data_IF_937719855632
#
_entry.id   IF_937719855632
#
_cell.length_a   1.000
_cell.length_b   1.000
_cell.length_c   1.000
_cell.angle_alpha   90.00
_cell.angle_beta   90.00
_cell.angle_gamma   90.00
#
_symmetry.space_group_name_H-M   'P 1'
#
loop_
_entity.id
_entity.type
_entity.pdbx_description
1 polymer ?
#
# COMPACT_ATOMS: atom_id res chain seq x y z
N UNK A 1 19.42 30.10 3.12
CA UNK A 1 17.98 30.29 3.19
C UNK A 1 17.39 29.13 3.33
N UNK A 2 17.01 29.33 4.93
CA UNK A 2 16.77 28.07 5.27
C UNK A 2 15.82 28.17 6.05
N UNK A 3 14.36 28.04 6.59
CA UNK A 3 13.38 27.93 6.71
C UNK A 3 11.76 27.70 5.72
N UNK A 4 10.99 26.86 6.98
CA UNK A 4 9.78 26.17 5.79
C UNK A 4 9.48 25.22 5.58
N UNK A 5 10.43 23.97 6.87
CA UNK A 5 9.47 22.43 6.27
C UNK A 5 9.12 21.52 7.40
N UNK A 6 9.14 22.64 8.61
CA UNK A 6 8.02 22.31 9.80
C UNK A 6 6.79 22.22 9.93
N UNK A 7 6.01 22.03 9.13
CA UNK A 7 4.80 22.33 9.56
C UNK A 7 3.64 21.93 8.51
N UNK A 8 3.90 20.31 8.41
CA UNK A 8 3.23 19.29 7.22
C UNK A 8 2.84 18.22 8.63
N UNK A 9 3.74 17.54 9.08
CA UNK A 9 3.36 16.78 10.51
C UNK A 9 2.10 16.73 11.47
N UNK A 10 2.15 18.27 11.83
CA UNK A 10 1.29 18.66 12.58
C UNK A 10 -0.09 19.24 11.78
N UNK A 11 -0.12 19.32 11.24
CA UNK A 11 -1.55 19.58 10.50
C UNK A 11 -2.44 18.13 10.53
N UNK A 12 -1.70 16.87 10.11
CA UNK A 12 -2.59 15.32 10.11
C UNK A 12 -3.39 14.88 11.50
N UNK A 13 -1.52 15.38 12.62
CA UNK A 13 -1.88 15.05 13.93
C UNK A 13 -3.57 15.90 14.39
N UNK A 14 -3.64 16.84 13.81
CA UNK A 14 -4.66 18.40 13.97
C UNK A 14 -6.20 17.98 14.33
N UNK A 15 -6.65 16.76 13.42
CA UNK A 15 -7.42 16.19 12.90
C UNK A 15 -7.87 14.94 13.31
N UNK A 16 -7.31 14.29 14.11
CA UNK A 16 -7.28 13.00 14.24
C UNK A 16 -7.88 12.68 16.01
N UNK A 17 -8.07 13.74 16.40
CA UNK A 17 -7.55 13.46 17.91
C UNK A 17 -9.06 14.20 18.87
N UNK A 18 -10.00 13.84 18.09
CA UNK A 18 -10.91 14.79 18.99
C UNK A 18 -12.25 13.16 19.32
N UNK A 19 -11.79 12.07 19.47
CA UNK A 19 -12.80 11.13 19.55
C UNK A 19 -12.00 10.52 21.03
N UNK A 20 -11.72 11.81 22.04
CA UNK A 20 -11.66 10.78 23.46
C UNK A 20 -13.22 10.59 23.47
N UNK A 21 -13.66 9.37 24.06
CA UNK A 21 -14.68 8.90 25.08
C UNK A 21 -15.38 10.11 25.61
N UNK A 22 -16.42 10.86 25.09
CA UNK A 22 -16.81 11.56 26.07
C UNK A 22 -17.94 10.84 27.37
N UNK A 23 -17.61 10.79 28.88
CA UNK A 23 -17.98 10.06 29.78
C UNK A 23 -19.25 10.29 29.95
N UNK A 24 -20.13 10.86 29.44
CA UNK A 24 -21.42 11.62 29.44
C UNK A 24 -22.09 12.40 28.27
N UNK A 25 -22.16 11.23 27.40
CA UNK A 25 -23.00 11.34 25.93
C UNK A 25 -24.55 10.48 26.85
N UNK A 26 -24.78 11.19 27.28
CA UNK A 26 -26.19 11.07 27.76
C UNK A 26 -27.54 10.42 26.59
N UNK A 27 -27.21 9.63 25.79
CA UNK A 27 -28.08 9.48 25.09
C UNK A 27 -29.42 8.89 25.53
N UNK A 28 -30.11 9.69 25.69
CA UNK A 28 -31.91 9.23 25.80
C UNK A 28 -32.30 8.92 24.46
N UNK A 29 -32.56 7.82 24.71
CA UNK A 29 -33.44 7.32 23.35
C UNK A 29 -35.01 7.89 23.63
N UNK A 30 -35.71 8.55 22.76
CA UNK A 30 -37.03 9.85 22.64
C UNK A 30 -37.96 8.75 23.36
N UNK A 31 -37.67 7.86 22.71
CA UNK A 31 -38.36 6.36 23.74
C UNK A 31 -38.50 6.46 25.26
N UNK A 32 -37.69 6.96 25.88
CA UNK A 32 -37.44 6.79 27.03
C UNK A 32 -38.03 7.94 27.82
N UNK A 33 -38.09 9.37 27.27
CA UNK A 33 -39.02 10.13 27.73
C UNK A 33 -40.93 9.81 27.79
N UNK A 34 -40.98 9.12 26.57
CA UNK A 34 -42.54 8.81 26.65
C UNK A 34 -42.91 7.86 27.08
N UNK A 35 -41.65 6.42 27.45
CA UNK A 35 -42.16 5.60 28.75
C UNK A 35 -41.73 6.47 30.14
N UNK A 36 -41.00 7.13 30.48
CA UNK A 36 -41.16 7.84 31.45
C UNK A 36 -42.46 8.51 31.69
N UNK A 37 -42.97 9.67 30.41
CA UNK A 37 -44.33 10.22 30.97
C UNK A 37 -45.38 9.18 31.02
N UNK A 38 -45.55 8.14 30.33
CA UNK A 38 -46.46 7.19 31.00
C UNK A 38 -46.16 6.65 31.98
N UNK A 39 -45.30 5.91 32.37
CA UNK A 39 -45.30 5.62 34.07
C UNK A 39 -45.02 6.37 34.73
N UNK A 40 -44.78 8.00 34.26
CA UNK A 40 -45.44 8.95 35.27
C UNK A 40 -46.96 9.25 35.97
N UNK A 41 -47.55 8.58 34.53
CA UNK A 41 -48.83 9.62 34.57
C UNK A 41 -49.46 8.07 35.03
N UNK A 42 -49.19 6.86 35.27
CA UNK A 42 -50.01 5.66 35.83
C UNK A 42 -49.84 5.95 37.19
N UNK A 43 -48.46 6.46 38.05
CA UNK A 43 -48.20 6.34 39.19
C UNK A 43 -49.30 7.44 39.97
N UNK A 44 -49.03 8.90 38.86
CA UNK A 44 -50.41 10.22 39.29
C UNK A 44 -51.65 9.37 39.44
N UNK A 45 -52.40 8.62 38.00
CA UNK A 45 -53.26 8.31 38.16
C UNK A 45 -53.63 7.09 39.36
N UNK A 46 -52.61 6.03 40.07
CA UNK A 46 -53.12 5.30 40.81
C UNK A 46 -52.90 6.21 42.23
N UNK A 47 -52.61 6.97 42.92
CA UNK A 47 -52.74 7.77 43.44
C UNK A 47 -53.52 8.76 43.87
N UNK A 48 -54.51 8.80 42.69
CA UNK A 48 -55.17 10.03 42.47
C UNK A 48 -56.76 8.76 42.88
N UNK A 49 -56.61 7.66 42.96
CA UNK A 49 -57.91 6.73 43.32
C UNK A 49 -57.93 6.61 44.65
N UNK A 50 -56.09 6.75 45.12
CA UNK A 50 -56.18 6.94 46.89
C UNK A 50 -56.36 8.10 47.71
N UNK A 51 -56.88 9.15 47.04
CA UNK A 51 -57.39 10.22 47.65
C UNK A 51 -56.40 10.91 47.65
N UNK A 52 -55.25 10.99 47.33
CA UNK A 52 -53.95 11.98 47.93
C UNK A 52 -54.03 13.66 47.30
N UNK A 53 -53.29 14.38 48.32
CA UNK A 53 -52.93 15.89 47.42
C UNK A 53 -52.44 15.65 46.64
N UNK A 54 -52.94 16.81 45.19
CA UNK A 54 -52.31 16.91 44.08
C UNK A 54 -51.04 16.91 43.68
N UNK A 55 -50.29 17.54 45.20
CA UNK A 55 -48.90 18.06 44.96
C UNK A 55 -48.05 16.65 45.03
N UNK A 56 -48.88 15.68 45.79
CA UNK A 56 -48.10 14.52 45.96
C UNK A 56 -48.30 13.63 44.50
N UNK A 57 -49.38 13.50 43.69
CA UNK A 57 -49.24 13.06 42.94
C UNK A 57 -48.64 13.18 41.77
N UNK A 58 -47.99 14.99 41.83
CA UNK A 58 -47.52 15.62 40.56
C UNK A 58 -45.82 15.26 41.55
N UNK A 59 -45.57 15.36 42.22
CA UNK A 59 -44.28 14.76 42.90
C UNK A 59 -43.57 13.17 42.62
N UNK A 60 -45.10 12.18 43.10
CA UNK A 60 -44.88 10.86 42.74
C UNK A 60 -44.69 10.67 41.27
N UNK A 61 -45.41 11.41 40.25
CA UNK A 61 -45.51 11.18 38.64
C UNK A 61 -44.21 11.57 38.48
N UNK A 62 -43.54 12.94 38.58
CA UNK A 62 -42.34 13.31 38.19
C UNK A 62 -41.36 12.56 38.83
N UNK A 63 -41.19 11.74 40.22
CA UNK A 63 -40.15 10.93 40.32
C UNK A 63 -40.45 9.79 39.45
N UNK A 64 -41.00 9.33 39.09
CA UNK A 64 -41.39 7.97 38.74
C UNK A 64 -41.01 7.92 37.07
N UNK A 65 -41.30 9.39 36.84
CA UNK A 65 -40.82 9.63 35.37
C UNK A 65 -39.17 9.85 34.81
N UNK A 66 -38.95 10.76 35.86
CA UNK A 66 -37.62 10.77 35.81
C UNK A 66 -36.79 9.28 35.80
N UNK A 67 -37.18 8.40 36.73
CA UNK A 67 -36.79 7.32 37.00
C UNK A 67 -36.20 5.77 36.14
N UNK A 68 -38.08 5.70 35.49
CA UNK A 68 -38.22 5.36 34.58
C UNK A 68 -37.40 5.87 33.10
N UNK A 69 -36.94 7.14 32.90
CA UNK A 69 -36.66 7.74 31.79
C UNK A 69 -35.24 7.59 31.57
N UNK A 70 -34.64 7.78 32.78
CA UNK A 70 -33.18 7.65 32.91
C UNK A 70 -32.76 6.30 32.81
N UNK A 71 -33.55 5.38 33.33
CA UNK A 71 -33.41 3.95 33.13
C UNK A 71 -33.09 3.45 32.18
N UNK A 72 -33.82 3.77 31.17
CA UNK A 72 -33.47 3.15 29.61
C UNK A 72 -32.70 3.83 29.06
N UNK A 73 -31.53 3.23 28.59
CA UNK A 73 -30.36 3.39 27.05
C UNK A 73 -30.35 2.42 26.34
N UNK A 74 -29.55 2.68 25.38
CA UNK A 74 -29.53 2.20 24.05
C UNK A 74 -28.09 2.62 23.79
N UNK A 75 -27.29 1.46 22.85
CA UNK A 75 -26.26 0.87 22.58
C UNK A 75 -26.46 0.74 21.52
N UNK A 76 -25.67 1.02 20.20
CA UNK A 76 -25.37 0.76 18.80
C UNK A 76 -24.53 -0.86 18.53
N UNK A 77 -25.18 -1.10 17.42
CA UNK A 77 -24.73 -2.51 17.21
C UNK A 77 -23.34 -2.91 17.03
N UNK A 78 -22.83 -1.76 16.93
CA UNK A 78 -20.94 -1.81 17.40
C UNK A 78 -20.08 -1.22 18.36
N UNK A 79 -21.34 -1.13 19.27
CA UNK A 79 -21.11 -0.73 20.94
C UNK A 79 -21.53 -1.47 21.71
N UNK A 80 -20.02 -1.80 22.53
CA UNK A 80 -21.08 -2.20 23.94
C UNK A 80 -20.53 -1.61 25.52
N UNK A 81 -21.51 -1.10 26.03
CA UNK A 81 -21.87 -0.54 27.13
C UNK A 81 -21.19 -1.48 28.60
N UNK A 82 -19.90 -0.83 29.02
CA UNK A 82 -19.69 -1.11 30.47
C UNK A 82 -20.08 -0.80 31.21
N UNK A 83 -21.17 -1.31 32.28
CA UNK A 83 -22.07 -0.84 33.64
C UNK A 83 -21.05 -1.45 35.12
N UNK A 84 -20.78 -0.24 35.64
CA UNK A 84 -20.49 -0.06 36.78
C UNK A 84 -21.88 0.05 38.10
N UNK A 85 -21.45 -0.79 38.74
CA UNK A 85 -22.39 -0.68 39.96
C UNK A 85 -21.62 -0.22 41.38
N UNK A 86 -22.23 0.81 41.66
CA UNK A 86 -21.53 1.37 42.95
C UNK A 86 -19.83 1.41 42.84
N UNK A 87 -18.89 1.33 41.61
CA UNK A 87 -17.77 1.27 41.18
C UNK A 87 -16.97 0.37 40.85
N UNK A 88 -17.77 -1.21 41.32
CA UNK A 88 -17.61 -2.64 40.81
C UNK A 88 -17.90 -3.20 39.23
N UNK A 89 -17.32 -3.62 38.59
CA UNK A 89 -18.03 -3.90 37.54
C UNK A 89 -18.92 -5.09 37.74
N UNK A 90 -19.94 -4.76 36.92
CA UNK A 90 -21.25 -6.02 36.46
C UNK A 90 -20.92 -6.81 35.81
N UNK A 91 -20.90 -5.92 34.57
CA UNK A 91 -20.97 -6.99 32.88
C UNK A 91 -21.44 -5.65 32.05
N UNK A 92 -20.93 -6.63 30.78
CA UNK A 92 -20.90 -6.03 29.37
C UNK A 92 -22.78 -5.90 29.40
N UNK A 93 -23.16 -4.93 28.22
CA UNK A 93 -24.54 -5.10 27.91
C UNK A 93 -24.27 -4.94 26.59
N UNK A 94 -24.79 -5.45 25.78
CA UNK A 94 -24.59 -5.79 24.33
C UNK A 94 -25.47 -4.55 23.73
N UNK A 95 -25.86 -5.27 22.27
CA UNK A 95 -26.69 -3.86 21.96
C UNK A 95 -27.64 -4.09 21.66
N UNK A 96 -28.93 -2.76 21.66
CA UNK A 96 -29.76 -2.79 21.81
C UNK A 96 -30.30 -1.89 22.88
N UNK A 97 -31.67 -2.08 23.31
CA UNK A 97 -32.16 -0.81 24.50
C UNK A 97 -31.74 -1.87 25.61
N UNK A 98 -31.27 -1.81 26.81
CA UNK A 98 -31.28 -2.05 27.83
C UNK A 98 -31.34 -1.24 29.28
N UNK A 99 -31.80 -1.89 30.41
CA UNK A 99 -32.17 -0.92 31.57
C UNK A 99 -31.42 -0.90 32.79
N UNK A 100 -30.84 -0.15 32.83
CA UNK A 100 -29.98 0.66 33.82
C UNK A 100 -30.75 1.01 35.13
N UNK A 101 -30.20 0.69 36.83
CA UNK A 101 -30.56 1.49 37.69
C UNK A 101 -30.03 2.52 37.89
N UNK A 102 -30.90 3.91 37.70
CA UNK A 102 -29.73 5.25 37.29
C UNK A 102 -29.45 5.85 38.76
N UNK A 103 -29.49 5.41 39.77
CA UNK A 103 -29.00 5.62 40.99
C UNK A 103 -27.80 4.77 41.19
N UNK A 104 -27.91 3.27 41.05
CA UNK A 104 -27.00 2.27 41.41
C UNK A 104 -25.71 2.01 40.47
N UNK A 105 -26.37 2.13 39.19
CA UNK A 105 -25.44 1.50 38.13
C UNK A 105 -25.53 2.73 36.77
N UNK A 106 -24.21 3.15 36.78
CA UNK A 106 -23.65 3.78 35.76
C UNK A 106 -22.91 3.10 34.66
N UNK A 107 -23.31 3.50 33.53
CA UNK A 107 -22.52 3.43 32.34
C UNK A 107 -21.34 4.06 32.33
N UNK A 108 -19.60 3.25 32.31
CA UNK A 108 -18.70 4.09 32.49
C UNK A 108 -18.26 4.25 30.89
N UNK A 109 -18.35 3.52 30.60
CA UNK A 109 -17.78 3.82 28.69
C UNK A 109 -18.54 2.56 27.89
N UNK A 110 -18.55 3.60 26.85
CA UNK A 110 -18.98 2.84 25.59
C UNK A 110 -18.05 2.57 24.57
N UNK A 111 -17.81 0.93 24.50
CA UNK A 111 -16.52 0.65 23.74
C UNK A 111 -16.79 0.07 22.46
N UNK A 112 -16.20 0.79 21.30
CA UNK A 112 -16.97 1.03 19.73
C UNK A 112 -15.47 -0.77 19.67
N UNK A 113 -16.38 -1.89 18.86
CA UNK A 113 -15.47 -3.11 18.47
C UNK A 113 -15.41 -2.78 16.71
N UNK A 114 -15.83 -1.48 16.26
CA UNK A 114 -15.21 -1.67 14.85
C UNK A 114 -13.58 -1.49 14.44
N UNK A 115 -13.19 -1.90 13.38
CA UNK A 115 -11.51 -1.66 13.02
C UNK A 115 -11.53 -0.56 13.11
N UNK A 116 -10.45 0.67 14.16
CA UNK A 116 -9.65 1.56 13.85
C UNK A 116 -8.58 1.47 13.72
N UNK A 117 -8.08 2.74 12.77
CA UNK A 117 -6.58 2.76 12.29
C UNK A 117 -6.07 4.32 13.16
N UNK A 118 -5.01 3.75 13.00
CA UNK A 118 -4.56 4.69 13.95
C UNK A 118 -2.75 4.93 12.93
N UNK A 119 -2.66 6.35 12.97
CA UNK A 119 -1.21 6.62 12.55
C UNK A 119 -0.20 6.60 13.63
N UNK A 120 0.61 6.33 13.09
CA UNK A 120 1.92 6.77 14.09
C UNK A 120 3.34 6.53 13.79
N UNK A 121 4.27 7.39 14.27
CA UNK A 121 5.73 7.60 13.48
C UNK A 121 7.07 7.53 14.42
N UNK A 122 8.45 7.23 13.91
CA UNK A 122 9.04 7.25 14.91
C UNK A 122 10.02 8.29 13.88
N UNK A 123 10.35 9.51 14.88
CA UNK A 123 11.24 10.53 14.38
C UNK A 123 12.78 10.18 14.77
N UNK A 124 13.59 10.65 14.32
CA UNK A 124 15.61 10.39 14.25
C UNK A 124 15.68 9.36 15.10
N UNK A 125 15.41 8.32 14.63
CA UNK A 125 15.50 6.53 14.70
C UNK A 125 16.82 6.59 14.26
N UNK A 126 17.58 5.94 15.29
CA UNK A 126 18.82 4.86 13.97
C UNK A 126 19.03 3.92 13.91
N UNK A 127 18.76 3.40 13.21
CA UNK A 127 19.01 2.13 12.52
C UNK A 127 20.35 1.28 13.11
N UNK A 128 20.44 0.17 13.20
CA UNK A 128 21.35 -0.71 13.45
C UNK A 128 22.53 -0.20 12.89
N UNK A 129 22.75 0.11 11.76
CA UNK A 129 24.03 0.53 10.38
C UNK A 129 24.12 2.44 11.26
N UNK A 130 23.69 2.99 11.90
CA UNK A 130 23.46 3.95 12.30
C UNK A 130 23.17 5.38 11.60
N UNK A 131 22.10 4.87 10.87
CA UNK A 131 21.10 5.64 9.77
C UNK A 131 20.73 6.02 10.31
N UNK A 132 20.03 7.99 10.28
CA UNK A 132 18.86 8.26 10.86
C UNK A 132 17.71 8.47 10.32
N UNK A 133 16.87 7.92 10.75
CA UNK A 133 15.80 7.74 9.87
C UNK A 133 14.08 7.91 10.76
N UNK A 134 13.62 8.42 9.70
CA UNK A 134 12.04 8.63 10.26
C UNK A 134 10.93 7.87 9.31
N UNK A 135 10.31 7.10 10.33
CA UNK A 135 9.62 5.88 9.56
C UNK A 135 8.09 6.59 10.35
N UNK A 136 7.27 6.54 9.45
CA UNK A 136 5.99 6.74 9.22
C UNK A 136 5.52 5.04 9.17
N UNK A 137 3.93 4.91 9.88
CA UNK A 137 3.06 3.75 9.71
C UNK A 137 1.80 3.74 10.31
N UNK A 138 1.14 2.80 10.19
CA UNK A 138 -0.16 2.83 10.31
C UNK A 138 -0.68 1.30 10.87
N UNK A 139 -1.35 1.15 12.27
CA UNK A 139 -2.19 0.19 12.52
C UNK A 139 -3.26 -0.05 12.58
N UNK A 140 -3.95 -1.40 11.76
CA UNK A 140 -5.29 -1.57 11.84
C UNK A 140 -5.42 -2.57 13.51
N UNK A 141 -6.07 -2.11 14.35
CA UNK A 141 -6.90 -2.79 15.12
C UNK A 141 -8.08 -2.78 15.60
N UNK A 142 -8.54 -3.88 16.63
CA UNK A 142 -10.21 -3.81 17.05
C UNK A 142 -9.74 -3.63 18.76
N UNK A 143 -10.70 -3.47 19.81
CA UNK A 143 -11.29 -4.08 20.45
C UNK A 143 -12.20 -5.08 20.72
N UNK A 144 -11.40 -6.55 21.04
CA UNK A 144 -11.93 -7.89 20.74
C UNK A 144 -12.45 -8.08 21.92
N UNK A 145 -12.24 -7.48 23.60
CA UNK A 145 -12.49 -7.65 24.65
C UNK A 145 -13.03 -5.88 25.66
N UNK A 146 -13.90 -5.55 25.32
CA UNK A 146 -14.53 -4.52 25.96
C UNK A 146 -13.96 -4.23 27.68
N UNK A 147 -14.08 -5.26 28.54
CA UNK A 147 -14.24 -5.40 29.36
C UNK A 147 -13.18 -5.11 29.85
N UNK A 148 -11.62 -5.69 29.08
CA UNK A 148 -10.13 -5.75 29.12
C UNK A 148 -10.12 -4.04 29.07
N UNK A 149 -10.26 -3.54 28.13
CA UNK A 149 -10.53 -2.18 27.35
C UNK A 149 -10.85 -1.42 28.14
N UNK A 150 -11.83 -1.50 29.30
CA UNK A 150 -12.43 -0.52 30.06
C UNK A 150 -11.77 -0.92 31.38
N UNK A 151 -10.89 -1.83 31.82
CA UNK A 151 -10.80 -2.12 33.43
C UNK A 151 -9.30 -1.60 33.81
N UNK A 152 -8.66 -2.08 32.26
CA UNK A 152 -6.74 -2.51 32.16
C UNK A 152 -6.25 -1.19 31.77
N UNK A 153 -6.64 -0.21 30.73
CA UNK A 153 -6.26 1.12 30.74
C UNK A 153 -7.16 2.17 30.88
N UNK A 154 -6.79 3.15 31.42
CA UNK A 154 -7.58 4.73 31.23
C UNK A 154 -8.05 4.68 30.00
N UNK A 155 -6.28 5.29 28.84
CA UNK A 155 -7.42 5.71 27.22
C UNK A 155 -6.20 4.95 26.65
N UNK A 156 -6.94 3.76 26.46
CA UNK A 156 -6.46 2.87 25.30
C UNK A 156 -5.96 3.40 23.92
N UNK A 157 -6.68 4.63 23.79
CA UNK A 157 -6.18 5.13 22.81
C UNK A 157 -4.50 5.70 22.52
N UNK A 158 -4.81 6.18 23.52
CA UNK A 158 -3.46 7.09 23.65
C UNK A 158 -2.20 6.14 23.85
N UNK A 159 -2.68 5.08 24.77
CA UNK A 159 -1.92 4.03 24.82
C UNK A 159 -1.29 3.15 23.88
N UNK A 160 -1.97 2.83 23.00
CA UNK A 160 -1.58 2.08 21.65
C UNK A 160 -0.68 2.91 20.85
N UNK A 161 -0.72 3.69 20.51
CA UNK A 161 0.04 5.04 19.70
C UNK A 161 1.31 4.77 20.84
N UNK A 162 1.69 4.99 21.90
CA UNK A 162 2.86 5.11 22.52
C UNK A 162 3.52 3.79 23.00
N UNK A 163 2.47 2.81 22.58
CA UNK A 163 3.12 1.25 22.47
C UNK A 163 3.56 1.05 21.47
N UNK A 164 2.82 1.13 20.49
CA UNK A 164 3.07 1.21 18.39
C UNK A 164 3.94 2.11 18.39
N UNK A 165 4.52 3.23 18.84
CA UNK A 165 5.51 4.06 18.60
C UNK A 165 6.82 3.61 19.62
N UNK A 166 6.62 3.08 20.76
CA UNK A 166 8.22 2.03 21.76
C UNK A 166 8.50 0.56 20.82
N UNK A 167 7.28 0.23 20.51
CA UNK A 167 7.64 -1.25 19.09
C UNK A 167 8.32 -0.34 17.47
N UNK A 168 8.23 0.74 17.39
CA UNK A 168 8.66 0.83 15.43
C UNK A 168 9.67 1.30 16.42
N UNK A 169 10.07 2.11 16.89
CA UNK A 169 11.84 2.46 17.48
C UNK A 169 12.42 1.31 17.64
N UNK A 170 12.09 0.16 18.61
CA UNK A 170 12.72 -1.24 18.51
C UNK A 170 12.91 -1.85 17.67
N UNK A 171 12.25 -1.92 16.83
CA UNK A 171 12.32 -2.78 15.48
C UNK A 171 13.47 -1.92 14.59
N UNK A 172 13.15 -0.75 14.12
CA UNK A 172 14.13 0.46 13.19
C UNK A 172 15.65 0.29 13.69
N UNK A 173 15.57 -0.17 15.19
CA UNK A 173 16.97 0.02 15.87
C UNK A 173 17.88 -1.91 15.90
N UNK A 174 17.29 -2.70 15.23
CA UNK A 174 17.03 -4.02 14.90
C UNK A 174 17.59 -4.46 13.78
N UNK A 175 16.94 -3.79 12.53
CA UNK A 175 16.90 -3.70 11.50
C UNK A 175 18.01 -2.79 10.72
N UNK A 176 18.52 -2.99 9.78
CA UNK A 176 19.40 -1.89 8.83
C UNK A 176 18.87 -1.43 8.00
N UNK A 177 19.27 -0.22 7.65
CA UNK A 177 18.72 0.30 6.29
C UNK A 177 17.70 -0.38 5.24
N UNK A 178 18.89 -1.33 5.03
CA UNK A 178 18.58 -1.84 3.39
C UNK A 178 16.86 -2.86 3.94
N UNK A 179 17.30 -3.40 5.32
CA UNK A 179 16.05 -4.28 5.48
C UNK A 179 14.45 -3.45 5.38
N UNK A 180 14.59 -2.17 5.98
CA UNK A 180 13.42 -1.20 5.95
C UNK A 180 13.12 -0.97 4.92
N UNK A 181 13.63 -0.75 3.59
CA UNK A 181 13.47 -0.44 2.70
C UNK A 181 12.94 -1.63 1.30
N UNK A 182 13.94 -2.71 1.84
CA UNK A 182 13.37 -3.89 0.89
C UNK A 182 12.40 -4.59 1.65
N UNK A 183 11.89 -5.31 2.56
CA UNK A 183 11.31 -6.11 3.56
C UNK A 183 10.38 -5.14 4.65
N UNK A 184 9.40 -4.41 3.53
CA UNK A 184 8.75 -3.66 4.62
C UNK A 184 7.62 -4.62 5.04
N UNK A 185 6.84 -5.97 4.26
CA UNK A 185 5.70 -6.67 4.77
C UNK A 185 6.50 -7.76 5.89
N UNK A 186 7.56 -8.12 5.93
CA UNK A 186 8.40 -8.50 6.87
C UNK A 186 8.04 -7.85 8.36
N UNK A 187 8.89 -6.77 7.82
CA UNK A 187 8.59 -5.84 9.53
C UNK A 187 7.51 -5.53 9.96
N UNK A 188 6.81 -5.17 8.93
CA UNK A 188 4.86 -5.28 9.36
C UNK A 188 4.66 -6.29 9.74
N UNK A 189 4.86 -7.72 9.61
CA UNK A 189 4.54 -8.63 10.46
C UNK A 189 4.98 -8.75 11.87
N UNK A 190 6.18 -8.66 11.93
CA UNK A 190 7.11 -8.69 12.86
C UNK A 190 6.66 -7.62 14.44
N UNK A 191 6.42 -6.19 13.36
CA UNK A 191 5.33 -5.21 14.20
C UNK A 191 4.31 -5.77 15.22
N UNK A 192 3.27 -6.14 13.94
CA UNK A 192 2.10 -6.77 14.37
C UNK A 192 2.25 -7.62 15.61
N UNK A 193 2.87 -9.00 15.32
CA UNK A 193 3.39 -10.02 16.46
C UNK A 193 4.08 -9.52 17.70
N UNK A 194 4.80 -8.61 17.89
CA UNK A 194 4.99 -7.67 19.05
C UNK A 194 3.97 -6.88 19.57
N UNK A 195 3.44 -6.27 18.94
CA UNK A 195 2.44 -5.42 19.41
C UNK A 195 1.03 -6.07 19.91
N UNK A 196 0.19 -6.87 18.91
CA UNK A 196 -0.15 -8.11 19.28
C UNK A 196 -0.11 -8.76 20.88
N UNK A 197 0.82 -9.27 21.38
CA UNK A 197 1.10 -9.77 22.35
C UNK A 197 1.51 -9.07 23.25
N UNK A 198 1.60 -7.38 23.19
CA UNK A 198 1.43 -6.50 24.39
C UNK A 198 -0.21 -6.00 24.13
N UNK A 199 -0.76 -6.01 23.55
CA UNK A 199 -2.00 -5.38 23.85
C UNK A 199 -3.23 -6.17 23.86
N UNK A 200 -2.64 -8.11 23.94
CA UNK A 200 -3.59 -9.08 23.98
C UNK A 200 -4.38 -8.69 25.91
N UNK A 201 -3.15 -8.17 26.56
CA UNK A 201 -3.64 -7.57 27.93
C UNK A 201 -4.61 -6.95 28.21
N UNK A 202 -4.61 -5.67 27.32
CA UNK A 202 -5.64 -4.84 27.22
C UNK A 202 -6.85 -4.85 26.73
N UNK A 203 -7.52 -6.39 25.97
CA UNK A 203 -8.47 -6.61 25.01
C UNK A 203 -8.73 -6.03 24.00
N UNK A 204 -6.97 -5.76 23.31
CA UNK A 204 -6.81 -5.09 22.10
C UNK A 204 -6.32 -6.04 21.36
N UNK A 205 -7.07 -6.45 19.78
CA UNK A 205 -6.15 -6.97 18.71
C UNK A 205 -5.79 -6.38 17.58
N UNK A 206 -4.40 -6.49 16.98
CA UNK A 206 -3.70 -5.70 16.10
C UNK A 206 -4.07 -6.77 14.44
N UNK A 207 -4.96 -5.93 13.95
CA UNK A 207 -4.59 -6.90 12.55
C UNK A 207 -4.06 -6.95 11.41
N UNK A 208 -3.01 -6.25 11.62
CA UNK A 208 -1.80 -5.70 10.31
C UNK A 208 -1.53 -3.86 11.02
N UNK A 209 0.01 -4.03 10.65
CA UNK A 209 0.73 -2.92 10.31
C UNK A 209 1.47 -2.69 9.56
N UNK A 210 0.97 -1.37 8.57
CA UNK A 210 1.38 -1.19 7.57
C UNK A 210 2.71 -0.20 7.72
N UNK A 211 4.09 -0.53 7.39
CA UNK A 211 4.96 1.09 7.21
C UNK A 211 4.51 1.78 5.96
N UNK A 212 4.38 3.10 6.45
CA UNK A 212 3.63 3.75 5.13
C UNK A 212 5.15 4.29 4.20
N UNK A 213 6.18 5.14 5.30
CA UNK A 213 6.97 5.78 4.54
C UNK A 213 8.56 5.81 5.30
N UNK A 214 9.48 5.64 4.54
CA UNK A 214 10.84 5.60 5.21
C UNK A 214 11.83 6.78 4.77
N UNK A 215 11.80 7.74 5.40
CA UNK A 215 12.35 9.29 5.03
C UNK A 215 14.12 8.92 5.46
N UNK A 216 15.19 9.15 4.45
CA UNK A 216 16.50 9.02 4.79
C UNK A 216 16.88 10.78 4.58
N UNK A 217 18.01 10.97 4.97
CA UNK A 217 18.53 12.58 4.53
C UNK A 217 18.94 12.46 3.43
N UNK A 218 18.64 13.16 2.72
CA UNK A 218 18.43 13.57 1.17
C UNK A 218 20.76 13.49 0.50
N UNK A 219 21.48 13.96 1.54
CA UNK A 219 22.97 13.37 1.03
C UNK A 219 22.95 12.04 0.76
N UNK A 220 22.27 11.06 1.47
CA UNK A 220 22.57 9.82 1.63
C UNK A 220 21.82 9.18 0.36
N UNK A 221 20.61 9.63 0.56
CA UNK A 221 19.73 9.45 -0.57
C UNK A 221 20.46 9.28 -2.10
N UNK A 222 21.09 10.43 -2.47
CA UNK A 222 21.86 10.96 -3.60
C UNK A 222 23.00 9.66 -3.46
N UNK A 223 23.89 9.25 -2.47
CA UNK A 223 25.17 8.82 -2.54
C UNK A 223 24.39 7.24 -2.77
N UNK A 224 23.67 6.64 -2.10
CA UNK A 224 22.78 5.42 -2.45
C UNK A 224 22.50 5.49 -3.73
N UNK A 225 21.61 6.42 -4.31
CA UNK A 225 20.80 6.39 -5.56
C UNK A 225 22.47 6.06 -6.84
N UNK A 226 23.66 7.03 -6.72
CA UNK A 226 24.60 7.02 -7.30
C UNK A 226 25.47 5.03 -7.27
N UNK A 227 25.35 5.09 -6.08
CA UNK A 227 26.72 3.58 -6.03
C UNK A 227 25.42 2.74 -6.46
N UNK A 228 23.58 2.41 -6.47
CA UNK A 228 23.26 1.76 -7.19
C UNK A 228 23.10 1.61 -8.69
N UNK A 229 23.20 2.67 -9.21
CA UNK A 229 23.40 3.08 -10.49
C UNK A 229 24.63 2.67 -11.01
N UNK A 230 25.95 2.86 -10.53
CA UNK A 230 26.94 2.08 -10.50
C UNK A 230 27.39 0.66 -10.72
N UNK A 231 26.88 0.20 -9.21
CA UNK A 231 26.49 -1.36 -9.38
C UNK A 231 25.67 -2.03 -9.89
N UNK A 232 24.37 -1.40 -10.85
CA UNK A 232 23.56 -1.91 -11.97
C UNK A 232 24.27 -1.97 -13.38
N UNK A 233 25.21 -0.26 -13.26
CA UNK A 233 25.93 -0.42 -14.67
C UNK A 233 27.50 -1.28 -14.89
N UNK A 234 27.67 -1.90 -13.89
CA UNK A 234 28.80 -2.82 -13.60
C UNK A 234 28.10 -4.25 -13.80
N UNK A 235 26.50 -4.64 -12.96
CA UNK A 235 26.10 -5.81 -13.51
C UNK A 235 25.81 -6.03 -15.14
N UNK A 236 25.45 -4.99 -15.56
CA UNK A 236 24.93 -4.89 -16.53
C UNK A 236 26.20 -5.58 -17.69
N UNK A 237 27.09 -4.73 -17.17
CA UNK A 237 28.26 -5.27 -17.92
C UNK A 237 29.15 -6.36 -18.03
N UNK A 238 28.58 -7.45 -16.21
CA UNK A 238 29.42 -8.85 -16.10
C UNK A 238 28.18 -9.20 -16.99
N UNK A 239 26.71 -8.94 -17.32
CA UNK A 239 26.32 -10.24 -17.73
C UNK A 239 26.22 -10.36 -19.07
N UNK A 240 26.40 -9.31 -19.89
CA UNK A 240 26.50 -8.64 -21.30
C UNK A 240 27.88 -9.68 -21.98
N UNK A 241 29.02 -9.33 -20.99
CA UNK A 241 30.38 -10.21 -21.09
C UNK A 241 30.50 -11.70 -21.20
N UNK A 242 29.05 -12.25 -19.95
CA UNK A 242 29.27 -13.41 -19.77
C UNK A 242 28.18 -13.84 -20.93
N UNK A 243 27.28 -13.04 -21.51
CA UNK A 243 26.23 -13.57 -22.26
C UNK A 243 27.16 -13.43 -23.35
N UNK A 244 28.20 -12.72 -23.88
CA UNK A 244 28.83 -12.77 -25.72
C UNK A 244 29.34 -14.08 -25.65
N UNK A 245 30.07 -14.17 -24.15
CA UNK A 245 31.07 -15.99 -24.16
C UNK A 245 30.19 -16.80 -24.45
N UNK A 246 28.99 -16.86 -23.77
CA UNK A 246 28.00 -17.87 -23.81
C UNK A 246 27.26 -18.23 -25.36
N UNK A 247 27.08 -17.01 -25.91
CA UNK A 247 27.20 -16.89 -27.66
C UNK A 247 27.80 -17.43 -28.61
N UNK A 248 29.09 -16.77 -28.39
CA UNK A 248 30.45 -17.18 -28.64
C UNK A 248 30.48 -18.99 -28.87
N UNK A 249 30.24 -19.52 -27.89
CA UNK A 249 30.30 -20.73 -27.22
C UNK A 249 29.48 -21.98 -28.11
N UNK A 250 28.34 -21.34 -28.01
CA UNK A 250 27.01 -21.45 -29.05
C UNK A 250 26.89 -21.48 -30.47
N UNK A 251 27.98 -20.50 -30.91
CA UNK A 251 27.99 -20.30 -32.37
C UNK A 251 29.25 -21.37 -32.72
N UNK A 252 29.99 -21.65 -32.67
CA UNK A 252 30.88 -22.81 -32.23
C UNK A 252 30.71 -24.31 -32.20
N UNK A 253 29.37 -24.54 -31.99
CA UNK A 253 28.44 -25.60 -31.17
C UNK A 253 27.82 -25.36 -32.63
N UNK A 254 27.06 -24.47 -33.00
CA UNK A 254 26.62 -24.53 -34.20
C UNK A 254 27.24 -24.82 -35.83
N UNK A 255 28.31 -24.05 -35.66
CA UNK A 255 29.30 -24.24 -36.44
C UNK A 255 29.69 -25.71 -37.06
N UNK A 256 30.17 -26.18 -36.15
CA UNK A 256 30.60 -27.39 -36.21
C UNK A 256 29.10 -28.38 -36.77
N UNK A 257 28.10 -28.51 -36.21
CA UNK A 257 26.40 -28.68 -36.59
C UNK A 257 26.70 -28.37 -38.17
N UNK A 258 27.21 -27.32 -38.69
CA UNK A 258 26.87 -27.29 -40.46
C UNK A 258 28.08 -27.84 -40.93
N UNK A 259 29.13 -27.89 -40.83
CA UNK A 259 30.40 -28.54 -41.55
C UNK A 259 30.22 -29.59 -42.43
N UNK A 260 29.43 -30.53 -42.30
CA UNK A 260 29.28 -31.89 -43.20
C UNK A 260 27.70 -31.55 -44.25
N UNK A 261 26.69 -30.53 -43.56
CA UNK A 261 25.75 -30.38 -44.15
C UNK A 261 25.42 -29.11 -44.73
N UNK A 262 25.46 -29.02 -46.08
CA UNK A 262 25.40 -27.43 -47.18
C UNK A 262 23.96 -27.39 -47.70
N UNK A 263 23.04 -28.10 -47.32
CA UNK A 263 21.89 -27.77 -47.24
C UNK A 263 21.21 -27.26 -46.14
N UNK A 264 21.78 -27.14 -44.53
CA UNK A 264 21.32 -26.73 -43.32
C UNK A 264 22.18 -25.37 -43.49
N UNK A 265 23.05 -25.06 -44.14
CA UNK A 265 24.22 -23.57 -44.04
C UNK A 265 22.90 -23.28 -44.95
N UNK A 266 22.55 -23.03 -46.38
CA UNK A 266 21.93 -22.38 -47.32
C UNK A 266 20.49 -22.00 -46.45
N UNK A 267 19.14 -23.22 -46.04
CA UNK A 267 18.18 -22.62 -44.71
C UNK A 267 18.47 -21.41 -43.63
N UNK A 268 20.19 -21.75 -43.57
CA UNK A 268 20.41 -20.65 -42.20
C UNK A 268 20.47 -19.45 -42.72
N UNK A 269 20.96 -19.35 -44.08
CA UNK A 269 21.86 -17.99 -44.93
C UNK A 269 20.03 -17.18 -44.87
N UNK A 270 19.10 -18.36 -45.83
CA UNK A 270 17.84 -17.81 -46.25
C UNK A 270 16.74 -17.13 -45.56
N UNK A 271 17.00 -18.18 -43.64
CA UNK A 271 16.25 -17.66 -42.56
C UNK A 271 17.04 -16.36 -42.13
N UNK A 272 18.23 -16.44 -42.16
CA UNK A 272 19.06 -14.98 -42.04
C UNK A 272 18.40 -13.45 -43.08
N UNK A 273 18.29 -14.20 -43.92
CA UNK A 273 17.58 -13.04 -45.31
C UNK A 273 16.48 -12.38 -44.69
N UNK A 274 15.56 -13.70 -44.61
CA UNK A 274 14.47 -13.48 -44.18
C UNK A 274 14.18 -12.45 -42.60
N UNK A 275 14.88 -12.80 -41.53
CA UNK A 275 14.70 -12.10 -40.50
C UNK A 275 15.48 -10.91 -40.39
N UNK A 276 16.42 -10.73 -41.57
CA UNK A 276 16.87 -8.99 -41.53
C UNK A 276 16.14 -8.65 -42.09
N UNK A 277 14.62 -8.71 -43.11
CA UNK A 277 13.82 -8.02 -44.01
C UNK A 277 12.71 -7.76 -43.21
N UNK A 278 12.54 -8.63 -42.04
CA UNK A 278 11.56 -8.42 -41.28
C UNK A 278 11.06 -7.80 -39.64
N UNK A 279 13.08 -7.75 -39.78
CA UNK A 279 13.44 -6.70 -38.30
C UNK A 279 13.82 -5.86 -38.98
N UNK A 280 14.71 -5.20 -39.84
CA UNK A 280 15.53 -4.36 -40.51
C UNK A 280 15.06 -3.26 -42.18
N UNK A 281 13.75 -3.92 -42.43
CA UNK A 281 13.69 -3.05 -43.30
C UNK A 281 14.03 -2.98 -44.83
N UNK A 282 15.61 -2.51 -44.18
CA UNK A 282 16.45 -1.94 -46.10
C UNK A 282 17.88 -2.46 -45.74
N UNK A 283 18.43 -2.65 -44.23
CA UNK A 283 20.10 -3.23 -44.45
C UNK A 283 20.33 -4.80 -44.83
N UNK A 284 20.39 -4.63 -45.85
CA UNK A 284 21.01 -6.08 -46.68
C UNK A 284 22.63 -6.25 -46.38
N UNK A 285 23.13 -7.01 -45.37
CA UNK A 285 24.24 -7.26 -45.05
C UNK A 285 24.55 -8.77 -45.26
N UNK A 286 25.36 -8.84 -47.03
CA UNK A 286 25.64 -9.87 -47.19
C UNK A 286 27.08 -10.41 -46.93
N UNK A 287 27.07 -11.78 -46.31
CA UNK A 287 28.30 -12.42 -45.13
C UNK A 287 29.50 -12.70 -46.91
N UNK A 288 30.14 -11.78 -47.23
CA UNK A 288 31.88 -12.70 -47.49
C UNK A 288 31.41 -13.84 -48.01
N UNK A 289 31.20 -14.77 -48.18
CA UNK A 289 31.19 -16.41 -48.08
C UNK A 289 30.08 -16.44 -49.20
N UNK A 290 28.87 -15.79 -49.21
CA UNK A 290 28.50 -15.98 -50.36
C UNK A 290 28.47 -14.88 -51.81
N UNK A 291 29.23 -13.99 -51.57
CA UNK A 291 29.35 -13.06 -52.03
C UNK A 291 30.48 -13.37 -53.32
N UNK A 292 31.16 -14.89 -53.14
CA UNK A 292 32.08 -15.21 -53.42
C UNK A 292 31.79 -16.27 -54.77
N UNK A 293 30.77 -16.99 -54.03
CA UNK A 293 29.49 -18.12 -54.43
C UNK A 293 28.40 -17.42 -55.78
N UNK A 294 28.24 -16.13 -55.67
CA UNK A 294 27.43 -15.07 -56.35
C UNK A 294 28.11 -14.88 -57.62
N UNK A 295 28.94 -14.92 -57.48
CA UNK A 295 29.88 -13.96 -58.57
C UNK A 295 29.39 -12.51 -58.97
N UNK A 296 29.39 -11.94 -57.55
CA UNK A 296 28.70 -10.56 -57.16
C UNK A 296 29.52 -9.51 -57.82
N UNK A 297 31.30 -9.27 -58.42
CA UNK A 297 31.91 -8.72 -59.25
C UNK A 297 31.71 -8.81 -60.96
N UNK A 298 30.83 -9.77 -60.77
CA UNK A 298 30.17 -9.92 -62.43
C UNK A 298 28.56 -9.59 -62.38
N UNK A 299 27.95 -9.24 -61.64
CA UNK A 299 26.61 -8.71 -61.42
C UNK A 299 26.59 -7.28 -61.35
N UNK A 300 27.78 -6.44 -59.99
CA UNK A 300 27.90 -5.32 -60.21
C UNK A 300 28.73 -4.51 -62.01
N UNK A 301 29.61 -5.45 -62.15
CA UNK A 301 30.13 -5.52 -63.42
C UNK A 301 28.88 -5.42 -64.77
N UNK A 302 28.01 -6.14 -64.62
CA UNK A 302 27.01 -6.46 -65.67
C UNK A 302 26.10 -5.40 -65.16
N UNK A 303 25.67 -4.46 -64.11
CA UNK A 303 25.06 -3.58 -64.13
C UNK A 303 25.59 -2.18 -64.51
N UNK A 304 27.24 -2.43 -64.36
CA UNK A 304 27.48 -1.24 -65.14
C UNK A 304 27.79 -1.72 -67.07
N UNK A 305 27.53 -2.35 -67.47
CA UNK A 305 27.37 -2.73 -68.68
C UNK A 305 25.92 -3.06 -69.36
N UNK A 306 25.16 -2.83 -68.47
CA UNK A 306 23.73 -3.07 -69.29
C UNK A 306 23.13 -1.42 -68.93
N UNK A 307 23.79 -0.51 -69.04
CA UNK A 307 23.07 1.00 -69.52
C UNK A 307 22.38 1.50 -68.44
N UNK A 308 22.12 0.93 -67.18
CA UNK A 308 21.64 1.74 -66.00
C UNK A 308 22.28 2.53 -65.93
N UNK A 309 22.62 4.05 -66.33
CA UNK A 309 22.61 5.28 -65.88
C UNK A 309 21.90 5.84 -64.70
N UNK A 310 22.41 6.35 -63.74
CA UNK A 310 21.24 7.23 -62.78
C UNK A 310 21.17 8.55 -64.30
N UNK A 311 19.82 8.66 -64.07
CA UNK A 311 19.41 9.31 -65.52
C UNK A 311 19.82 10.79 -64.02
N UNK A 312 20.82 11.65 -65.05
CA UNK A 312 21.32 12.84 -64.61
C UNK A 312 19.99 14.27 -64.09
N UNK A 313 20.20 14.79 -63.01
CA UNK A 313 19.85 16.15 -63.15
C UNK A 313 20.70 17.19 -62.84
N UNK A 314 21.51 17.09 -63.69
CA UNK A 314 22.61 18.35 -62.92
C UNK A 314 21.71 19.66 -62.84
N UNK A 315 22.21 20.94 -62.03
CA UNK A 315 22.77 22.20 -62.62
C UNK A 315 23.39 22.56 -61.18
N UNK A 316 24.76 23.18 -61.87
CA UNK A 316 26.31 23.45 -61.62
C UNK A 316 25.76 24.95 -59.98
N UNK A 317 26.77 25.07 -59.50
CA UNK A 317 27.54 26.12 -58.41
C UNK A 317 28.21 26.20 -57.41
N UNK A 318 29.39 26.61 -57.74
CA UNK A 318 30.53 26.69 -56.89
C UNK A 318 30.25 27.21 -55.67
N UNK A 319 31.34 26.63 -54.32
CA UNK A 319 31.82 27.51 -53.35
C UNK A 319 31.29 27.45 -51.98
N UNK A 320 32.30 26.73 -51.35
CA UNK A 320 32.91 27.32 -49.71
C UNK A 320 30.88 27.62 -48.97
N UNK A 321 31.90 27.44 -47.78
CA UNK A 321 31.46 27.79 -46.38
C UNK A 321 30.01 27.74 -45.22
N UNK A 322 30.48 27.34 -44.01
CA UNK A 322 29.92 27.85 -42.99
C UNK A 322 28.59 26.71 -42.56
N UNK A 323 28.47 26.15 -41.94
CA UNK A 323 28.01 25.73 -40.23
C UNK A 323 26.92 26.95 -40.08
N UNK A 324 25.38 26.78 -39.42
CA UNK A 324 24.97 26.57 -38.41
C UNK A 324 23.90 25.85 -38.14
N UNK A 325 23.80 25.05 -36.91
CA UNK A 325 23.09 25.06 -35.83
C UNK A 325 21.37 25.06 -35.99
N UNK A 326 20.98 24.22 -34.94
CA UNK A 326 19.36 25.12 -34.51
C UNK A 326 18.33 24.82 -35.21
N UNK A 327 17.20 24.59 -34.54
CA UNK A 327 16.66 24.10 -33.00
C UNK A 327 15.20 23.37 -33.20
N UNK A 328 14.61 22.43 -32.52
CA UNK A 328 13.11 22.62 -31.98
C UNK A 328 12.18 21.59 -33.40
N UNK A 329 11.19 20.68 -32.88
CA UNK A 329 10.80 20.54 -31.93
C UNK A 329 9.40 19.47 -32.14
N UNK A 330 8.46 18.97 -30.71
CA UNK A 330 7.44 18.43 -31.22
C UNK A 330 6.96 16.80 -31.80
N UNK A 331 6.21 16.47 -31.38
CA UNK A 331 5.60 15.65 -30.36
C UNK A 331 5.16 14.32 -29.86
N UNK A 332 5.07 13.67 -28.71
CA UNK A 332 4.17 12.36 -28.64
C UNK A 332 3.10 12.57 -28.69
N UNK A 333 2.52 11.53 -29.12
CA UNK A 333 1.62 10.51 -27.92
C UNK A 333 1.63 8.90 -28.12
N UNK A 334 1.62 8.25 -26.75
CA UNK A 334 1.16 7.20 -26.81
C UNK A 334 0.66 5.56 -26.84
N UNK A 335 1.01 4.80 -26.32
CA UNK A 335 0.44 3.33 -26.44
C UNK A 335 -0.76 2.92 -26.55
N UNK A 336 -1.43 1.66 -26.00
CA UNK A 336 -1.13 0.60 -26.99
C UNK A 336 -2.76 -0.53 -27.05
N UNK A 337 -2.70 -1.32 -27.77
CA UNK A 337 -3.76 -2.08 -27.66
C UNK A 337 -3.89 -3.58 -28.03
N UNK A 338 -4.79 -4.41 -28.26
CA UNK A 338 -4.38 -5.95 -26.73
C UNK A 338 -4.31 -6.92 -27.63
N UNK A 339 -4.28 -8.00 -27.08
CA UNK A 339 -4.29 -9.47 -26.82
C UNK A 339 -5.45 -10.71 -27.91
N UNK A 340 -4.16 -11.75 -27.79
CA UNK A 340 -5.80 -12.79 -27.53
C UNK A 340 -5.12 -14.16 -27.68
N UNK A 341 -5.41 -14.94 -27.10
CA UNK A 341 -5.03 -16.60 -26.63
C UNK A 341 -5.23 -17.54 -27.50
N UNK A 342 -4.84 -18.79 -27.34
CA UNK A 342 -4.79 -20.10 -27.12
C UNK A 342 -4.61 -20.87 -28.62
N UNK A 343 -4.91 -22.08 -28.58
CA UNK A 343 -4.60 -23.21 -27.11
C UNK A 343 -3.69 -24.43 -27.37
N UNK A 344 -3.58 -25.06 -26.52
CA UNK A 344 -2.97 -26.56 -26.17
C UNK A 344 -3.11 -27.65 -26.91
N UNK A 345 -2.72 -28.51 -27.08
CA UNK A 345 -2.36 -30.03 -27.59
C UNK A 345 -2.63 -31.02 -26.89
N UNK A 346 -2.74 -32.46 -27.50
CA UNK A 346 -3.38 -33.45 -26.67
C UNK A 346 -2.39 -34.61 -25.88
N UNK A 347 -2.89 -35.49 -25.15
CA UNK A 347 -2.15 -35.88 -24.22
C UNK A 347 -1.55 -37.52 -25.11
N UNK A 348 -1.28 -38.60 -24.92
CA UNK A 348 -0.56 -40.05 -25.16
C UNK A 348 -1.67 -41.10 -24.43
N UNK A 349 -1.10 -42.21 -24.97
CA UNK A 349 -2.24 -43.53 -24.89
C UNK A 349 -1.08 -44.22 -23.95
N UNK A 350 -1.58 -45.22 -23.72
CA UNK A 350 -0.73 -46.21 -22.86
C UNK A 350 -0.23 -47.20 -23.63
N UNK A 351 0.93 -47.96 -22.57
CA UNK A 351 1.69 -49.25 -22.55
C UNK A 351 1.77 -49.59 -22.00
#
# INVERSE_FOLDING_TARGET
MSRNLRTRSDLVSASSGRQGASPTDARYPVAALTVGAAAGGVVAGAAFLAGAPVAVLATLGAVAALFTGSSLKYADQWERAVVLRLGRYRGLRGPGFFTIIPIVDRVGYHIDQRIRTTAFGAESCLTRDTVPVDVDAIAFWVVYDAERAALEVQDYNTAVILAAQTALRDAIGKHDLAELIQSRKELGRGLQEALDRKMHDWGIQVQSVEIRDVIIPEALEDAMSRQAQAERERQARIILGTAETEIASKFVEAAESYRDHPTALNLRAMNMLYESIVKRGSLMVVPSGLADSLNLPGIMGMAGAAGMQPDSAGDGGQGGGETPVRDEGAGDPETPGPGVSGPFGPAPPHS
#
